data_IF_516297427650
#
_entry.id   IF_516297427650
#
_cell.length_a   1.000
_cell.length_b   1.000
_cell.length_c   1.000
_cell.angle_alpha   90.00
_cell.angle_beta   90.00
_cell.angle_gamma   90.00
#
_symmetry.space_group_name_H-M   'P 1'
#
loop_
_entity.id
_entity.type
_entity.pdbx_description
1 polymer ?
#
# COMPACT_ATOMS: atom_id res chain seq x y z
N UNK A 1 -6.69 -12.05 15.53
CA UNK A 1 -5.83 -12.49 14.76
C UNK A 1 -6.69 -14.32 14.80
N UNK A 2 -6.16 -14.95 13.93
CA UNK A 2 -7.13 -16.19 13.83
C UNK A 2 -6.35 -16.94 12.76
N UNK A 3 -6.78 -17.98 12.49
CA UNK A 3 -5.91 -19.32 11.55
C UNK A 3 -6.23 -18.86 10.16
N UNK A 4 -5.34 -19.58 9.42
CA UNK A 4 -5.70 -18.76 7.68
C UNK A 4 -7.02 -19.87 7.22
N UNK A 5 -7.80 -18.88 6.43
CA UNK A 5 -8.77 -19.45 6.10
C UNK A 5 -9.95 -19.03 7.10
N UNK A 6 -9.64 -18.08 8.24
CA UNK A 6 -10.81 -17.53 9.08
C UNK A 6 -11.33 -16.03 8.48
N UNK A 7 -11.10 -15.83 7.18
CA UNK A 7 -11.21 -14.67 6.69
C UNK A 7 -10.64 -13.27 6.44
N UNK A 8 -9.60 -13.29 7.33
CA UNK A 8 -9.29 -12.22 7.01
C UNK A 8 -8.40 -11.32 6.24
N UNK A 9 -8.07 -12.04 5.27
CA UNK A 9 -7.51 -11.27 4.05
C UNK A 9 -9.31 -10.92 3.28
N UNK A 10 -10.14 -12.04 3.40
CA UNK A 10 -11.64 -11.44 2.36
C UNK A 10 -11.62 -10.18 3.29
N UNK A 11 -11.86 -10.13 4.24
CA UNK A 11 -12.34 -9.50 4.84
C UNK A 11 -11.85 -7.88 4.98
N UNK A 12 -10.31 -7.88 4.51
CA UNK A 12 -9.13 -6.61 4.42
C UNK A 12 -9.87 -6.17 2.95
N UNK A 13 -10.17 -7.28 1.76
CA UNK A 13 -10.35 -6.78 0.58
C UNK A 13 -11.73 -6.35 0.25
N UNK A 14 -12.45 -6.32 1.39
CA UNK A 14 -13.76 -5.57 1.31
C UNK A 14 -13.88 -4.46 1.76
N UNK A 15 -12.69 -4.21 2.63
CA UNK A 15 -12.80 -3.04 2.93
C UNK A 15 -11.34 -2.02 2.25
N UNK A 16 -10.63 -2.48 1.51
CA UNK A 16 -10.31 -1.65 0.60
C UNK A 16 -11.24 -1.49 -0.94
N UNK A 17 -12.39 -1.97 -1.17
CA UNK A 17 -12.74 -1.94 -2.03
C UNK A 17 -12.44 -3.31 -3.21
N UNK A 18 -11.88 -3.74 -3.15
CA UNK A 18 -11.41 -4.36 -3.93
C UNK A 18 -12.47 -6.26 -4.42
N UNK A 19 -13.39 -5.72 -3.26
CA UNK A 19 -14.33 -7.21 -3.14
C UNK A 19 -15.34 -6.60 -2.62
N UNK A 20 -16.63 -7.22 -3.64
CA UNK A 20 -18.31 -6.59 -2.55
C UNK A 20 -18.03 -7.66 -2.08
N UNK A 21 -18.98 -6.63 -0.88
CA UNK A 21 -19.79 -7.69 0.24
C UNK A 21 -20.77 -8.40 -0.36
N UNK A 22 -21.01 -9.50 0.18
CA UNK A 22 -22.70 -10.05 0.12
C UNK A 22 -23.94 -9.78 0.43
N UNK A 23 -23.59 -9.16 1.90
CA UNK A 23 -24.60 -8.27 2.87
C UNK A 23 -23.83 -7.83 3.60
N UNK A 24 -24.87 -6.79 4.28
CA UNK A 24 -24.42 -6.75 5.46
C UNK A 24 -24.01 -4.73 5.55
N UNK A 25 -23.90 -3.89 6.31
CA UNK A 25 -23.33 -2.79 5.90
C UNK A 25 -21.63 -2.60 6.40
N UNK A 26 -20.50 -2.12 5.63
CA UNK A 26 -19.06 -1.56 6.07
C UNK A 26 -19.01 -0.14 5.76
N UNK A 27 -18.40 0.34 6.93
CA UNK A 27 -17.90 2.28 6.24
C UNK A 27 -16.64 2.37 6.81
N UNK A 28 -15.60 3.06 5.45
CA UNK A 28 -14.57 3.07 5.95
C UNK A 28 -14.36 5.08 5.81
N UNK A 29 -13.71 5.58 6.73
CA UNK A 29 -13.59 7.26 6.29
C UNK A 29 -15.24 7.86 5.99
N UNK A 30 -16.17 7.10 6.34
CA UNK A 30 -17.52 7.65 6.21
C UNK A 30 -18.24 7.29 4.68
N UNK A 31 -16.84 6.22 4.16
CA UNK A 31 -17.39 5.98 2.70
C UNK A 31 -18.13 4.35 2.59
N UNK A 32 -18.80 3.94 1.91
CA UNK A 32 -19.13 2.22 1.81
C UNK A 32 -17.84 1.76 0.74
N UNK A 33 -17.14 1.48 0.50
CA UNK A 33 -16.24 0.63 -0.22
C UNK A 33 -16.59 -0.14 -0.99
N UNK A 34 -17.81 -1.07 -1.05
CA UNK A 34 -18.65 -1.23 -2.22
C UNK A 34 -19.08 -0.04 -3.39
N UNK A 35 -18.70 1.34 -3.29
CA UNK A 35 -18.96 2.11 -4.22
C UNK A 35 -17.70 2.90 -4.01
N UNK A 36 -16.44 2.49 -3.55
CA UNK A 36 -15.24 3.35 -4.04
C UNK A 36 -14.53 3.89 -5.10
N UNK A 37 -14.54 5.13 -4.72
CA UNK A 37 -14.31 6.43 -5.62
C UNK A 37 -12.89 6.69 -5.85
N UNK A 38 -12.56 7.42 -6.83
CA UNK A 38 -11.05 7.42 -6.78
C UNK A 38 -10.67 8.70 -5.68
N UNK A 39 -11.73 9.33 -5.16
CA UNK A 39 -11.35 9.86 -3.85
C UNK A 39 -10.87 9.32 -2.66
N UNK A 40 -12.30 8.22 -2.46
CA UNK A 40 -11.74 7.18 -1.48
C UNK A 40 -10.78 6.28 -1.47
N UNK A 41 -10.33 5.81 -2.71
CA UNK A 41 -8.64 4.99 -3.07
C UNK A 41 -7.61 6.24 -2.64
N UNK A 42 -7.88 7.23 -3.27
CA UNK A 42 -6.90 9.03 -2.87
C UNK A 42 -6.40 8.98 -0.93
N UNK A 43 -7.41 7.83 -0.61
CA UNK A 43 -7.21 8.17 1.59
C UNK A 43 -6.72 7.17 2.25
N UNK A 44 -6.43 5.98 1.18
CA UNK A 44 -6.16 5.01 2.02
C UNK A 44 -4.79 4.18 1.25
N UNK A 45 -4.21 3.84 2.47
CA UNK A 45 -2.69 3.19 2.26
C UNK A 45 -3.19 1.67 1.93
N UNK A 46 -2.67 0.59 1.09
CA UNK A 46 -2.50 -0.99 1.46
C UNK A 46 -1.30 -1.37 0.73
N UNK A 47 -1.17 -1.65 2.27
CA UNK A 47 0.26 -2.52 2.10
C UNK A 47 0.03 -4.48 1.96
N UNK A 48 -0.22 -4.94 0.66
CA UNK A 48 -0.32 -6.13 0.35
C UNK A 48 0.94 -7.38 0.61
N UNK A 49 0.25 -8.37 0.86
CA UNK A 49 1.10 -9.14 1.23
C UNK A 49 2.05 -9.56 1.03
N UNK A 50 2.18 -9.38 -0.68
CA UNK A 50 3.10 -9.69 -1.83
C UNK A 50 3.16 -8.89 -3.05
N UNK A 51 3.49 -7.78 -2.64
CA UNK A 51 4.04 -6.41 -3.53
C UNK A 51 5.10 -7.19 -4.79
N UNK A 52 4.36 -7.22 -5.93
CA UNK A 52 5.23 -7.59 -7.37
C UNK A 52 5.66 -6.03 -7.42
N UNK A 53 6.58 -5.77 -7.01
CA UNK A 53 7.13 -4.54 -7.03
C UNK A 53 8.29 -4.73 -8.54
N UNK A 54 8.65 -3.54 -9.31
CA UNK A 54 9.08 -3.75 -10.74
C UNK A 54 10.72 -4.42 -10.30
N UNK A 55 10.76 -5.14 -10.39
CA UNK A 55 12.10 -5.84 -10.31
C UNK A 55 13.75 -4.73 -10.75
N UNK A 56 13.00 -4.05 -11.80
CA UNK A 56 14.51 -3.21 -12.16
C UNK A 56 14.62 -1.61 -11.46
N UNK A 57 13.53 -1.43 -11.11
CA UNK A 57 13.14 -0.49 -10.47
C UNK A 57 13.83 -0.04 -9.09
N UNK A 58 14.72 1.23 -9.01
CA UNK A 58 15.11 1.53 -7.82
C UNK A 58 14.13 1.91 -6.21
N UNK A 59 14.11 1.94 -5.19
CA UNK A 59 12.83 1.79 -3.97
C UNK A 59 12.95 3.46 -4.15
N UNK A 60 13.77 4.22 -5.01
CA UNK A 60 13.27 5.36 -5.13
C UNK A 60 12.29 5.62 -6.31
N UNK A 61 12.76 5.43 -7.17
CA UNK A 61 12.36 5.49 -8.58
C UNK A 61 10.77 4.49 -8.42
N UNK A 62 10.52 3.43 -7.35
CA UNK A 62 9.92 2.80 -7.07
C UNK A 62 8.41 3.67 -6.29
N UNK A 63 8.92 4.28 -5.40
CA UNK A 63 8.65 5.21 -4.82
C UNK A 63 7.69 6.26 -5.52
N UNK A 64 8.31 7.22 -6.20
CA UNK A 64 7.90 7.80 -7.16
C UNK A 64 6.69 7.76 -8.32
N UNK A 65 7.19 6.61 -9.01
CA UNK A 65 5.72 5.53 -9.80
C UNK A 65 4.91 5.20 -9.06
N UNK A 66 5.12 4.95 -8.24
CA UNK A 66 3.63 4.38 -7.69
C UNK A 66 2.81 5.69 -6.99
N UNK A 67 4.07 6.69 -6.38
CA UNK A 67 3.63 7.88 -5.72
C UNK A 67 2.29 8.82 -6.59
N UNK A 68 2.76 8.45 -8.11
CA UNK A 68 2.26 9.46 -9.18
C UNK A 68 1.28 9.14 -9.59
N UNK A 69 0.08 8.02 -8.53
CA UNK A 69 -0.94 7.48 -9.08
C UNK A 69 -2.18 8.19 -7.83
N UNK A 70 -1.72 9.05 -6.88
CA UNK A 70 -1.97 9.59 -6.17
C UNK A 70 -2.41 11.33 -5.98
N UNK A 71 -3.57 11.78 -5.73
CA UNK A 71 -3.39 13.12 -5.90
C UNK A 71 -2.70 14.01 -4.87
N UNK A 72 -2.73 13.33 -3.88
CA UNK A 72 -1.64 13.65 -2.52
C UNK A 72 -0.41 12.73 -2.67
N UNK A 73 0.54 13.57 -2.65
CA UNK A 73 1.76 11.79 -1.90
C UNK A 73 1.96 12.96 -1.02
N UNK A 74 3.20 12.28 -0.16
CA UNK A 74 4.00 12.24 0.71
C UNK A 74 5.76 12.96 -0.13
N UNK A 75 6.11 14.05 0.39
CA UNK A 75 7.60 13.60 0.32
C UNK A 75 8.02 12.50 0.28
N UNK A 76 9.06 11.87 -1.21
CA UNK A 76 10.10 10.62 -0.84
C UNK A 76 10.70 10.22 0.21
N UNK A 77 11.54 10.90 0.73
CA UNK A 77 12.81 11.31 1.71
C UNK A 77 11.86 11.49 2.45
N UNK A 78 10.45 12.09 2.75
CA UNK A 78 9.94 11.85 4.01
C UNK A 78 9.89 10.36 4.62
N UNK A 79 8.86 9.73 3.44
CA UNK A 79 8.54 8.38 3.14
C UNK A 79 9.76 7.48 3.50
N UNK A 80 10.19 7.47 3.03
CA UNK A 80 11.78 6.44 2.99
C UNK A 80 12.21 6.44 4.54
N UNK A 81 12.03 8.04 5.56
CA UNK A 81 12.49 7.94 6.72
C UNK A 81 11.64 7.18 7.82
N UNK A 82 10.22 7.29 7.30
CA UNK A 82 9.49 6.96 8.37
C UNK A 82 9.08 5.26 7.96
N UNK A 83 9.63 4.81 6.53
CA UNK A 83 9.55 3.02 6.58
C UNK A 83 11.32 3.12 7.07
N UNK A 84 12.23 3.42 7.40
CA UNK A 84 13.46 3.30 7.83
C UNK A 84 14.29 2.51 6.63
N UNK A 85 13.98 3.44 5.11
CA UNK A 85 14.81 3.18 3.80
C UNK A 85 16.18 3.74 3.72
N UNK A 86 16.46 4.58 5.03
CA UNK A 86 17.61 5.75 4.51
C UNK A 86 18.91 4.31 3.74
N UNK A 87 19.44 5.55 2.86
CA UNK A 87 20.49 5.03 2.27
C UNK A 87 20.12 3.90 1.27
N UNK A 88 19.21 3.42 1.22
CA UNK A 88 18.42 2.52 0.03
C UNK A 88 17.73 2.76 -1.24
N UNK A 89 17.59 4.41 -1.03
CA UNK A 89 17.36 4.70 -2.14
C UNK A 89 17.79 4.55 -3.65
N UNK A 90 19.19 3.94 -4.24
CA UNK A 90 18.89 3.51 -5.15
C UNK A 90 19.27 2.27 -5.32
N UNK A 91 19.44 1.37 -4.61
CA UNK A 91 18.98 0.26 -4.38
C UNK A 91 17.88 -0.51 -5.50
N UNK A 92 18.68 -1.55 -6.36
CA UNK A 92 17.32 -2.03 -7.06
C UNK A 92 16.26 -3.00 -6.15
N UNK A 93 14.95 -2.81 -6.56
CA UNK A 93 14.49 -3.86 -5.48
C UNK A 93 14.44 -5.09 -5.59
N UNK A 94 14.53 -5.88 -6.65
CA UNK A 94 15.40 -7.45 -6.21
C UNK A 94 15.89 -7.75 -5.83
N UNK A 95 17.41 -6.72 -5.22
CA UNK A 95 18.61 -6.70 -4.54
C UNK A 95 18.20 -6.70 -2.91
N UNK A 96 16.63 -6.52 -2.83
CA UNK A 96 16.90 -5.96 -1.49
C UNK A 96 16.28 -7.53 -0.59
N UNK A 97 16.85 -7.70 0.69
CA UNK A 97 16.41 -8.39 1.92
C UNK A 97 14.82 -8.56 1.74
N UNK A 98 14.28 -9.43 2.21
CA UNK A 98 12.99 -9.93 2.85
C UNK A 98 12.04 -8.96 3.39
N UNK A 99 12.92 -8.74 4.51
CA UNK A 99 12.61 -7.15 5.65
C UNK A 99 12.93 -5.73 5.72
N UNK A 100 13.94 -6.12 3.94
CA UNK A 100 13.87 -4.57 3.33
C UNK A 100 12.46 -4.44 2.48
N UNK A 101 12.19 -5.44 1.27
CA UNK A 101 10.93 -5.59 0.75
C UNK A 101 9.76 -5.22 1.37
N UNK A 102 9.27 -5.72 3.02
CA UNK A 102 8.20 -5.38 4.28
C UNK A 102 8.41 -4.01 3.98
N UNK A 103 9.47 -2.94 4.23
CA UNK A 103 9.88 -1.73 4.68
C UNK A 103 9.10 -0.94 3.19
N UNK A 104 10.09 -1.56 1.89
CA UNK A 104 8.78 -0.89 0.99
C UNK A 104 7.79 -0.50 0.58
N UNK A 105 7.12 -2.20 1.08
CA UNK A 105 5.51 -2.65 0.74
C UNK A 105 4.89 -1.08 1.69
N UNK A 106 5.75 -0.93 3.12
CA UNK A 106 5.11 -0.39 4.32
C UNK A 106 5.32 1.34 3.38
N UNK A 107 6.07 1.96 2.99
CA UNK A 107 6.38 3.09 2.43
C UNK A 107 5.67 3.24 0.94
N UNK A 108 5.18 2.33 0.22
CA UNK A 108 4.31 2.25 -0.78
C UNK A 108 2.79 2.41 -0.39
N UNK A 109 2.27 1.84 1.27
CA UNK A 109 1.52 2.14 1.63
C UNK A 109 0.81 3.51 1.73
N UNK A 110 2.38 4.08 2.75
CA UNK A 110 2.39 5.38 2.94
C UNK A 110 2.46 6.42 2.41
N UNK A 111 2.86 6.17 0.70
CA UNK A 111 3.77 7.65 0.09
C UNK A 111 2.20 8.31 -0.55
N UNK A 112 1.09 7.60 -0.33
CA UNK A 112 0.05 8.77 -0.64
C UNK A 112 -0.63 9.41 0.34
N UNK A 113 -0.13 9.74 1.42
CA UNK A 113 -0.66 10.28 2.42
C UNK A 113 -1.89 10.06 2.57
N UNK A 114 -2.36 8.61 3.26
CA UNK A 114 -3.60 8.32 3.87
C UNK A 114 -3.88 8.77 4.97
#
# INVERSE_FOLDING_TARGET
LGPNGAGKSTTVEILEGHRGRDAGEVRVLGHDPAQASAGFRDRIGIVLQEVGIERELTVREALEHYGACYSRRRPIDEVMALAGLDGLGDRRTHRLSGGQKRRVDLALGLVGDP
#
